data_IF_445359657472
#
_entry.id   IF_445359657472
#
_cell.length_a   1.000
_cell.length_b   1.000
_cell.length_c   1.000
_cell.angle_alpha   90.00
_cell.angle_beta   90.00
_cell.angle_gamma   90.00
#
_symmetry.space_group_name_H-M   'P 1'
#
loop_
_entity.id
_entity.type
_entity.pdbx_description
1 polymer ?
#
# COMPACT_ATOMS: atom_id res chain seq x y z
N UNK A 1 46.67 -35.56 -22.96
CA UNK A 1 46.57 -34.73 -21.56
C UNK A 1 46.76 -33.05 -21.65
N UNK A 2 45.34 -32.50 -21.61
CA UNK A 2 45.43 -31.48 -21.96
C UNK A 2 46.45 -30.51 -21.60
N UNK A 3 46.95 -29.91 -22.52
CA UNK A 3 48.40 -29.07 -22.58
C UNK A 3 48.19 -28.05 -21.93
N UNK A 4 46.53 -27.25 -21.75
CA UNK A 4 46.12 -25.80 -21.41
C UNK A 4 44.87 -26.21 -20.57
N UNK A 5 44.88 -25.01 -19.56
CA UNK A 5 43.40 -25.06 -18.37
C UNK A 5 42.97 -24.21 -18.81
N UNK A 6 41.88 -24.31 -19.24
CA UNK A 6 40.64 -23.63 -19.60
C UNK A 6 39.48 -23.47 -18.52
N UNK A 7 39.21 -22.18 -18.14
CA UNK A 7 38.43 -21.29 -17.82
C UNK A 7 37.54 -20.90 -18.18
N UNK A 8 36.70 -21.34 -18.30
CA UNK A 8 35.14 -20.71 -18.74
C UNK A 8 34.02 -21.17 -18.40
N UNK A 9 32.96 -19.90 -18.59
CA UNK A 9 31.38 -20.42 -18.31
C UNK A 9 30.44 -20.05 -19.53
N UNK A 10 29.75 -20.64 -19.61
CA UNK A 10 28.89 -20.65 -20.64
C UNK A 10 27.81 -20.18 -20.50
N UNK A 11 27.53 -20.12 -19.23
CA UNK A 11 26.14 -19.59 -18.66
C UNK A 11 25.07 -20.55 -18.23
N UNK A 12 24.01 -20.66 -18.06
CA UNK A 12 23.11 -21.50 -17.81
C UNK A 12 21.91 -21.65 -18.87
N UNK A 13 21.53 -22.80 -18.76
CA UNK A 13 19.53 -22.99 -19.74
C UNK A 13 19.01 -21.74 -19.05
N UNK A 14 18.97 -21.59 -18.21
CA UNK A 14 18.23 -20.34 -17.81
C UNK A 14 19.13 -18.64 -17.45
N UNK A 15 18.26 -17.53 -18.06
CA UNK A 15 18.69 -16.48 -17.89
C UNK A 15 19.29 -16.31 -16.36
N UNK A 16 18.62 -16.77 -15.43
CA UNK A 16 18.51 -16.52 -14.18
C UNK A 16 19.84 -15.81 -13.33
N UNK A 17 20.39 -16.15 -13.75
CA UNK A 17 22.02 -16.34 -13.12
C UNK A 17 22.78 -15.04 -13.15
N UNK A 18 22.83 -14.57 -11.83
CA UNK A 18 24.12 -13.09 -11.90
C UNK A 18 25.28 -13.24 -11.62
N UNK A 19 25.64 -14.18 -10.49
CA UNK A 19 26.76 -14.70 -10.46
C UNK A 19 27.09 -16.08 -11.06
N UNK A 20 28.67 -16.62 -10.88
CA UNK A 20 29.00 -18.12 -10.94
C UNK A 20 30.50 -18.59 -10.03
N UNK A 21 30.56 -19.11 -9.06
CA UNK A 21 31.84 -19.35 -8.69
C UNK A 21 32.14 -20.50 -9.46
N UNK A 22 34.07 -20.34 -10.02
CA UNK A 22 34.41 -21.43 -10.61
C UNK A 22 34.80 -22.74 -10.11
N UNK A 23 34.50 -23.89 -10.37
CA UNK A 23 34.88 -24.59 -8.90
C UNK A 23 36.46 -24.58 -9.01
N UNK A 24 37.32 -24.62 -9.84
CA UNK A 24 38.87 -24.61 -9.28
C UNK A 24 39.57 -23.51 -8.52
N UNK A 25 40.06 -23.81 -7.61
CA UNK A 25 40.50 -22.27 -7.40
C UNK A 25 42.20 -22.60 -7.38
N UNK A 26 42.66 -23.94 -7.89
CA UNK A 26 43.98 -24.31 -8.22
C UNK A 26 44.34 -23.42 -9.88
N UNK A 27 45.21 -22.95 -10.22
CA UNK A 27 44.86 -22.44 -11.71
C UNK A 27 46.48 -22.31 -11.84
N UNK A 28 47.47 -22.29 -12.82
CA UNK A 28 48.62 -22.14 -13.70
C UNK A 28 48.62 -21.01 -14.23
N UNK A 29 50.38 -20.65 -14.16
CA UNK A 29 50.19 -19.61 -15.74
C UNK A 29 50.50 -20.42 -16.91
N UNK A 30 49.85 -19.78 -17.72
CA UNK A 30 49.13 -19.98 -18.91
C UNK A 30 48.17 -20.71 -19.38
N UNK A 31 47.37 -20.72 -18.39
CA UNK A 31 45.49 -20.86 -18.32
C UNK A 31 45.09 -20.09 -18.97
N UNK A 32 44.07 -20.44 -19.84
CA UNK A 32 43.14 -19.31 -20.90
C UNK A 32 41.86 -19.41 -20.32
N UNK A 33 41.88 -17.77 -20.21
CA UNK A 33 40.36 -17.93 -19.41
C UNK A 33 39.60 -17.12 -20.48
N UNK A 34 38.01 -17.47 -20.62
CA UNK A 34 37.43 -17.49 -21.48
C UNK A 34 36.39 -16.61 -21.60
N UNK A 35 35.98 -15.45 -21.43
CA UNK A 35 34.77 -14.64 -21.04
C UNK A 35 33.76 -14.25 -22.20
N UNK A 36 32.49 -14.90 -21.97
CA UNK A 36 31.53 -14.73 -23.15
C UNK A 36 30.98 -13.47 -23.02
N UNK A 37 30.99 -13.26 -24.38
CA UNK A 37 29.77 -12.00 -24.22
C UNK A 37 28.53 -11.73 -23.43
N UNK A 38 28.56 -10.48 -22.68
CA UNK A 38 27.60 -10.36 -22.05
C UNK A 38 28.21 -10.96 -20.70
N UNK A 39 29.36 -11.10 -20.20
CA UNK A 39 29.77 -11.62 -19.04
C UNK A 39 30.72 -10.94 -18.86
N UNK A 40 31.40 -10.71 -17.45
CA UNK A 40 32.08 -10.38 -16.72
C UNK A 40 33.22 -11.08 -15.84
N UNK A 41 34.53 -11.45 -16.13
CA UNK A 41 34.71 -12.29 -14.97
C UNK A 41 35.80 -11.64 -13.90
N UNK A 42 35.53 -11.71 -12.87
CA UNK A 42 36.43 -11.10 -11.75
C UNK A 42 37.24 -12.13 -11.24
N UNK A 43 39.01 -11.79 -11.37
CA UNK A 43 39.84 -12.93 -10.40
C UNK A 43 40.34 -11.97 -8.89
N UNK A 44 39.99 -12.92 -8.63
CA UNK A 44 40.19 -12.39 -6.77
C UNK A 44 41.02 -13.44 -6.31
N UNK A 45 42.13 -13.00 -5.74
CA UNK A 45 43.27 -13.12 -5.01
C UNK A 45 43.06 -12.42 -3.28
N UNK A 46 44.14 -13.46 -2.66
CA UNK A 46 44.22 -13.25 -0.96
C UNK A 46 42.94 -12.27 -0.57
N UNK A 47 41.52 -12.88 -1.38
CA UNK A 47 39.91 -11.87 -0.50
C UNK A 47 40.10 -10.71 -1.45
N UNK A 48 41.26 -10.38 -2.11
CA UNK A 48 40.91 -9.11 -3.32
C UNK A 48 40.94 -9.07 -4.65
N UNK A 49 39.87 -8.43 -5.37
CA UNK A 49 39.61 -8.23 -6.66
C UNK A 49 40.90 -7.96 -7.33
N UNK A 50 41.63 -8.74 -7.61
CA UNK A 50 42.86 -8.65 -8.65
C UNK A 50 43.05 -8.15 -10.06
N UNK A 51 41.86 -8.48 -10.71
CA UNK A 51 41.87 -8.01 -12.19
C UNK A 51 40.49 -8.31 -12.68
N UNK A 52 39.71 -7.36 -13.63
CA UNK A 52 38.62 -7.43 -14.33
C UNK A 52 38.78 -7.79 -15.42
N UNK A 53 38.11 -8.97 -16.31
CA UNK A 53 38.33 -9.28 -17.80
C UNK A 53 36.85 -9.33 -18.27
N UNK A 54 36.99 -8.14 -18.85
CA UNK A 54 35.87 -8.38 -19.81
C UNK A 54 35.76 -9.20 -21.20
N UNK A 55 34.59 -9.08 -22.36
CA UNK A 55 34.54 -10.75 -23.13
C UNK A 55 35.77 -10.40 -24.11
N UNK A 56 35.96 -11.87 -24.12
CA UNK A 56 37.60 -12.24 -24.45
C UNK A 56 38.58 -13.11 -24.14
N UNK A 57 39.19 -13.58 -24.63
CA UNK A 57 40.42 -14.99 -24.41
C UNK A 57 41.53 -14.04 -24.17
N UNK A 58 41.99 -14.48 -22.59
CA UNK A 58 43.12 -14.29 -22.03
C UNK A 58 43.71 -15.03 -21.55
N UNK A 59 45.20 -14.99 -22.10
CA UNK A 59 46.24 -15.85 -21.07
C UNK A 59 46.91 -15.65 -19.78
N UNK A 60 46.33 -16.07 -18.72
CA UNK A 60 46.93 -15.78 -17.52
C UNK A 60 48.55 -15.99 -17.27
N UNK A 61 48.90 -14.71 -17.39
CA UNK A 61 50.45 -14.25 -17.71
C UNK A 61 50.67 -13.21 -16.17
N UNK A 62 51.99 -13.30 -15.36
CA UNK A 62 52.16 -12.38 -14.72
C UNK A 62 52.38 -10.50 -15.20
N UNK A 63 51.85 -10.52 -16.26
CA UNK A 63 51.86 -9.36 -17.53
C UNK A 63 50.55 -9.12 -17.19
N UNK A 64 49.44 -9.42 -17.63
CA UNK A 64 48.08 -9.28 -17.46
C UNK A 64 47.52 -9.68 -15.75
N UNK A 65 48.25 -9.90 -14.98
CA UNK A 65 47.98 -9.74 -13.19
C UNK A 65 49.53 -9.67 -12.34
N UNK A 66 49.54 -8.07 -12.15
CA UNK A 66 50.39 -7.72 -11.76
C UNK A 66 50.61 -8.32 -10.00
N UNK A 67 49.85 -8.66 -9.61
CA UNK A 67 49.73 -9.12 -8.47
C UNK A 67 50.23 -10.54 -8.05
N UNK A 68 50.12 -11.27 -9.22
CA UNK A 68 51.02 -12.53 -9.70
C UNK A 68 52.59 -12.23 -9.82
N UNK A 69 53.01 -11.01 -9.74
CA UNK A 69 54.64 -11.24 -10.37
C UNK A 69 55.78 -11.83 -9.35
N UNK A 70 55.03 -12.36 -8.12
CA UNK A 70 55.88 -12.24 -6.67
C UNK A 70 55.91 -14.03 -6.86
N UNK A 71 55.27 -14.76 -8.08
CA UNK A 71 55.16 -16.20 -7.87
C UNK A 71 56.36 -16.69 -9.40
N UNK A 72 57.19 -16.02 -10.32
CA UNK A 72 58.06 -16.11 -11.09
C UNK A 72 59.01 -16.21 -10.54
N UNK A 73 59.57 -16.04 -9.55
CA UNK A 73 60.94 -16.94 -8.51
C UNK A 73 60.51 -18.31 -8.40
N UNK A 74 60.14 -18.97 -8.52
CA UNK A 74 59.86 -20.26 -8.19
C UNK A 74 59.78 -21.46 -9.10
N UNK A 75 60.78 -22.56 -8.91
CA UNK A 75 61.26 -23.62 -9.89
C UNK A 75 60.48 -24.58 -10.49
N UNK A 76 59.27 -24.30 -10.41
CA UNK A 76 58.58 -24.82 -11.17
C UNK A 76 57.85 -25.33 -12.84
N UNK A 77 59.34 -25.44 -13.13
CA UNK A 77 59.11 -26.62 -14.57
C UNK A 77 57.90 -26.25 -15.87
N UNK A 78 57.88 -24.74 -15.69
CA UNK A 78 57.11 -24.11 -16.75
C UNK A 78 55.36 -23.83 -16.49
N UNK A 79 55.01 -24.27 -15.30
CA UNK A 79 53.81 -23.88 -14.60
C UNK A 79 53.92 -23.85 -13.59
N UNK A 80 53.96 -22.49 -13.02
CA UNK A 80 53.39 -21.88 -11.70
C UNK A 80 52.00 -22.47 -11.17
N UNK A 81 52.27 -23.41 -10.17
CA UNK A 81 50.58 -23.19 -9.79
C UNK A 81 50.17 -22.41 -8.85
N UNK A 82 49.01 -21.67 -8.59
CA UNK A 82 48.79 -20.51 -7.71
C UNK A 82 47.34 -20.60 -7.40
N UNK A 83 46.68 -20.20 -6.09
CA UNK A 83 45.22 -20.00 -5.46
C UNK A 83 44.92 -18.80 -5.77
N UNK A 84 43.68 -18.96 -6.88
CA UNK A 84 42.92 -17.84 -7.12
C UNK A 84 41.15 -18.51 -7.38
N UNK A 85 40.12 -17.06 -7.04
CA UNK A 85 39.09 -17.61 -7.04
C UNK A 85 38.79 -16.68 -8.67
N UNK A 86 37.53 -17.12 -9.75
CA UNK A 86 37.46 -16.70 -10.57
C UNK A 86 35.74 -16.70 -10.48
N UNK A 87 35.10 -15.20 -10.87
CA UNK A 87 33.66 -15.68 -10.66
C UNK A 87 33.08 -14.79 -12.12
N UNK A 88 32.67 -15.48 -12.83
CA UNK A 88 31.59 -14.80 -13.72
C UNK A 88 30.36 -14.17 -13.35
N UNK A 89 30.24 -12.97 -14.29
CA UNK A 89 28.91 -11.97 -13.43
C UNK A 89 28.36 -11.91 -14.73
N UNK A 90 27.27 -12.25 -14.74
CA UNK A 90 26.55 -11.76 -16.12
C UNK A 90 25.80 -10.05 -16.30
N UNK A 91 26.50 -9.66 -17.42
CA UNK A 91 26.05 -7.90 -17.56
C UNK A 91 24.92 -8.17 -18.27
N UNK A 92 24.50 -9.02 -19.15
CA UNK A 92 23.52 -8.80 -19.62
C UNK A 92 21.79 -7.68 -19.34
N UNK A 93 21.40 -7.33 -19.87
CA UNK A 93 20.17 -6.50 -19.08
C UNK A 93 19.12 -7.30 -19.12
N UNK A 94 18.46 -7.37 -18.00
CA UNK A 94 17.37 -7.96 -17.13
C UNK A 94 16.24 -6.81 -16.98
N UNK A 95 15.28 -7.17 -17.96
CA UNK A 95 13.80 -6.26 -18.42
C UNK A 95 12.53 -6.46 -17.67
N UNK A 96 12.77 -7.77 -17.10
CA UNK A 96 11.95 -8.43 -16.40
C UNK A 96 11.53 -8.65 -14.85
N UNK A 97 12.12 -6.87 -14.23
CA UNK A 97 11.74 -7.38 -12.91
C UNK A 97 10.49 -6.97 -12.81
N UNK A 98 9.57 -7.69 -11.94
CA UNK A 98 8.62 -7.54 -11.47
C UNK A 98 8.48 -6.95 -10.00
N UNK A 99 7.69 -6.11 -10.22
CA UNK A 99 6.94 -5.47 -8.50
C UNK A 99 5.88 -4.76 -8.62
N UNK A 100 5.16 -5.11 -7.32
CA UNK A 100 4.36 -4.50 -7.20
C UNK A 100 3.87 -4.22 -5.04
N UNK A 101 2.90 -3.48 -4.91
CA UNK A 101 2.32 -3.31 -3.07
C UNK A 101 2.66 -4.29 -2.93
N UNK A 102 3.02 -4.44 -1.76
CA UNK A 102 2.89 -5.79 -0.78
C UNK A 102 1.22 -5.46 -0.13
N UNK A 103 1.47 -4.47 0.46
CA UNK A 103 0.11 -4.00 1.00
C UNK A 103 -0.61 -2.46 0.53
N UNK A 104 -1.89 -2.59 0.60
CA UNK A 104 -2.41 -1.32 0.13
C UNK A 104 -2.26 0.05 0.49
N UNK A 105 -2.29 0.62 -0.51
CA UNK A 105 -1.83 2.54 0.21
C UNK A 105 -3.32 2.85 0.59
N UNK A 106 -3.53 3.12 1.93
CA UNK A 106 -4.91 3.74 2.12
C UNK A 106 -4.56 5.46 2.05
N UNK A 107 -5.93 5.99 1.09
CA UNK A 107 -5.49 7.19 0.92
C UNK A 107 -7.24 7.77 0.57
N UNK A 108 -7.45 9.41 0.73
CA UNK A 108 -8.30 9.84 0.44
C UNK A 108 -8.69 10.02 -0.77
N UNK A 109 -9.26 9.69 -1.88
CA UNK A 109 -9.70 10.54 -3.48
C UNK A 109 -10.09 11.81 -3.03
N UNK A 110 -9.39 12.81 -4.15
CA UNK A 110 -9.59 14.56 -3.91
C UNK A 110 -10.97 14.90 -4.06
N UNK A 111 -10.83 14.19 -5.42
CA UNK A 111 -12.30 14.25 -6.12
C UNK A 111 -13.97 13.90 -5.65
N UNK A 112 -14.14 12.83 -4.78
CA UNK A 112 -14.88 11.74 -4.59
C UNK A 112 -15.33 12.33 -2.82
N UNK A 113 -13.78 12.28 -2.32
CA UNK A 113 -13.91 11.89 -0.83
C UNK A 113 -14.06 10.90 -0.19
N UNK A 114 -13.76 10.20 -1.04
CA UNK A 114 -13.84 8.59 -0.46
C UNK A 114 -12.42 7.43 -0.47
N UNK A 115 -12.56 6.89 1.33
CA UNK A 115 -11.54 6.20 1.56
C UNK A 115 -11.24 4.93 0.06
N UNK A 116 -9.77 5.17 -0.38
CA UNK A 116 -9.61 4.25 -1.37
C UNK A 116 -8.53 3.11 -1.24
N UNK A 117 -8.71 2.04 -1.14
CA UNK A 117 -7.47 1.15 -0.98
C UNK A 117 -6.62 0.80 -2.19
N UNK A 118 -5.68 1.78 -2.57
CA UNK A 118 -4.89 1.51 -3.82
C UNK A 118 -3.74 0.35 -3.82
N UNK A 119 -3.81 -0.42 -4.94
CA UNK A 119 -2.63 -1.29 -5.19
C UNK A 119 -2.00 -0.79 -6.68
N UNK A 120 -0.65 -1.19 -6.47
CA UNK A 120 0.27 -1.18 -7.90
C UNK A 120 1.35 -1.98 -8.23
N UNK A 121 1.14 -2.29 -9.38
CA UNK A 121 2.34 -3.37 -9.85
C UNK A 121 2.69 -2.65 -11.12
N UNK A 122 4.18 -3.28 -11.67
CA UNK A 122 4.70 -3.08 -12.91
C UNK A 122 6.12 -4.01 -13.08
N UNK A 123 6.82 -3.66 -13.58
CA UNK A 123 8.13 -4.23 -13.98
C UNK A 123 9.02 -2.83 -14.28
N UNK A 124 10.59 -3.13 -14.08
CA UNK A 124 11.43 -2.41 -14.09
C UNK A 124 13.00 -3.20 -15.10
N UNK A 125 13.85 -2.75 -15.45
CA UNK A 125 14.78 -3.17 -16.24
C UNK A 125 16.23 -2.22 -15.74
N UNK A 126 16.64 -3.42 -15.59
CA UNK A 126 18.45 -3.42 -14.72
C UNK A 126 19.53 -3.89 -15.25
N UNK A 127 20.67 -3.55 -15.16
CA UNK A 127 21.99 -3.68 -15.59
C UNK A 127 22.61 -3.35 -14.68
N UNK A 128 23.99 -4.62 -14.71
CA UNK A 128 25.06 -3.96 -14.33
C UNK A 128 26.08 -3.60 -14.96
N UNK A 129 26.55 -2.51 -13.89
CA UNK A 129 27.34 -1.32 -14.91
C UNK A 129 28.86 -1.30 -14.23
N UNK A 130 29.08 -1.89 -12.54
CA UNK A 130 30.08 -2.08 -11.99
C UNK A 130 30.02 -3.27 -10.80
N UNK A 131 30.66 -4.23 -12.16
CA UNK A 131 30.28 -5.82 -11.39
C UNK A 131 31.52 -6.11 -9.97
N UNK A 132 32.76 -5.03 -9.81
CA UNK A 132 33.32 -5.00 -8.85
C UNK A 132 32.57 -4.45 -7.42
N UNK A 133 31.88 -3.71 -7.25
CA UNK A 133 30.87 -3.11 -6.30
C UNK A 133 29.94 -4.18 -5.94
N UNK A 134 29.42 -3.98 -7.30
CA UNK A 134 28.19 -5.75 -7.16
C UNK A 134 28.27 -6.13 -5.81
N UNK A 135 30.08 -7.07 -6.32
CA UNK A 135 30.74 -8.28 -5.47
C UNK A 135 30.75 -7.91 -4.08
N UNK A 136 31.67 -6.86 -4.16
CA UNK A 136 32.61 -6.36 -2.66
C UNK A 136 30.83 -6.20 -1.58
N UNK A 137 29.66 -5.54 -2.52
CA UNK A 137 28.74 -4.82 -1.69
C UNK A 137 27.48 -5.65 -1.12
N UNK A 138 27.58 -6.96 -1.89
CA UNK A 138 25.98 -7.49 -2.40
C UNK A 138 26.03 -9.17 -2.44
N UNK A 139 27.69 -9.27 -2.87
CA UNK A 139 27.45 -11.29 -3.04
C UNK A 139 28.56 -11.50 -1.67
N UNK A 140 30.20 -10.80 -2.05
CA UNK A 140 31.29 -11.66 -0.96
C UNK A 140 31.60 -12.83 -1.48
N UNK A 141 32.29 -13.46 -0.50
CA UNK A 141 32.70 -14.74 -0.42
C UNK A 141 31.57 -15.80 -1.09
N UNK A 142 31.85 -16.74 -1.83
CA UNK A 142 31.06 -18.14 -2.08
C UNK A 142 31.61 -19.30 -2.25
N UNK A 143 30.61 -20.37 -1.95
CA UNK A 143 30.92 -21.74 -2.45
C UNK A 143 31.49 -22.16 -3.33
N UNK A 144 32.17 -23.57 -4.13
CA UNK A 144 32.56 -23.90 -4.70
C UNK A 144 31.62 -23.95 -5.62
N UNK A 145 31.59 -23.71 -7.35
CA UNK A 145 30.25 -24.45 -8.08
C UNK A 145 29.29 -23.95 -7.71
N UNK A 146 29.06 -22.59 -6.67
CA UNK A 146 28.08 -21.93 -6.71
C UNK A 146 27.38 -20.79 -7.46
N UNK A 147 26.32 -20.44 -7.38
CA UNK A 147 25.42 -19.61 -8.35
C UNK A 147 24.16 -18.54 -7.44
N UNK A 148 24.86 -17.45 -7.95
CA UNK A 148 23.82 -16.62 -7.06
C UNK A 148 22.72 -16.16 -8.41
N UNK A 149 21.41 -15.88 -7.94
CA UNK A 149 20.57 -15.35 -9.20
C UNK A 149 20.04 -13.93 -9.06
N UNK A 150 19.68 -13.80 -9.81
CA UNK A 150 18.61 -12.45 -9.85
C UNK A 150 17.61 -12.24 -8.41
N UNK A 151 16.86 -12.87 -8.41
CA UNK A 151 16.32 -12.85 -7.21
C UNK A 151 16.68 -12.73 -6.19
N UNK A 152 17.19 -12.83 -5.58
CA UNK A 152 18.30 -12.50 -4.41
C UNK A 152 18.36 -10.89 -4.57
N UNK A 153 18.84 -10.35 -5.42
CA UNK A 153 18.43 -8.92 -5.65
C UNK A 153 17.11 -8.46 -5.94
N UNK A 154 16.38 -9.26 -6.36
CA UNK A 154 15.18 -8.68 -5.96
C UNK A 154 14.23 -8.76 -4.70
N UNK A 155 14.97 -9.74 -3.75
CA UNK A 155 14.18 -9.16 -2.49
C UNK A 155 14.44 -8.33 -1.43
N UNK A 156 16.06 -7.91 -1.93
CA UNK A 156 16.79 -7.08 -0.91
C UNK A 156 16.02 -5.42 -1.35
N UNK A 157 16.05 -5.29 -2.69
CA UNK A 157 15.24 -3.90 -3.80
C UNK A 157 14.06 -3.85 -3.53
N UNK A 158 12.81 -4.99 -3.26
CA UNK A 158 11.56 -4.75 -3.32
C UNK A 158 11.36 -3.56 -2.16
N UNK A 159 11.54 -3.69 -0.88
CA UNK A 159 11.25 -2.44 0.33
C UNK A 159 11.41 -0.98 -0.25
N UNK A 160 12.58 -0.58 -1.34
CA UNK A 160 12.77 0.35 -1.32
C UNK A 160 12.33 0.75 -2.82
N UNK A 161 12.15 0.23 -3.73
CA UNK A 161 10.74 -0.09 -4.66
C UNK A 161 9.80 0.35 -4.76
N UNK A 162 9.15 -0.94 -3.57
CA UNK A 162 7.47 0.01 -2.69
C UNK A 162 7.50 0.65 -2.02
N UNK A 163 8.68 1.27 -1.40
CA UNK A 163 8.63 2.92 -0.91
C UNK A 163 8.52 3.88 -1.57
N UNK A 164 8.88 4.13 -2.24
CA UNK A 164 9.35 5.14 -3.88
C UNK A 164 8.29 5.22 -4.39
N UNK A 165 7.60 3.79 -5.07
CA UNK A 165 6.65 3.98 -5.90
C UNK A 165 5.28 4.23 -4.88
N UNK A 166 4.81 4.16 -3.85
CA UNK A 166 3.75 4.30 -2.87
C UNK A 166 3.57 5.77 -2.44
N UNK A 167 5.08 6.29 -2.35
CA UNK A 167 5.25 7.65 -2.31
C UNK A 167 4.94 8.35 -3.16
N UNK A 168 5.31 8.14 -4.13
CA UNK A 168 5.37 8.90 -5.42
C UNK A 168 3.75 9.08 -6.08
N UNK A 169 2.47 7.55 -6.01
CA UNK A 169 1.03 7.54 -6.27
C UNK A 169 0.46 8.50 -5.15
N UNK A 170 1.01 8.24 -3.61
CA UNK A 170 0.14 9.04 -2.52
C UNK A 170 0.35 10.69 -3.02
N UNK A 171 1.50 11.22 -2.74
CA UNK A 171 1.88 12.03 -3.69
C UNK A 171 0.64 13.08 -4.82
N UNK A 172 1.05 12.11 -5.56
CA UNK A 172 0.08 12.35 -7.05
C UNK A 172 -1.41 12.36 -6.76
N UNK A 173 -1.89 11.84 -5.79
CA UNK A 173 -3.13 11.80 -5.23
C UNK A 173 -3.44 12.78 -4.49
N UNK A 174 -2.63 13.07 -3.17
CA UNK A 174 -3.33 13.73 -2.39
C UNK A 174 -2.46 15.04 -2.44
N UNK A 175 -1.80 15.62 -3.13
CA UNK A 175 -1.11 16.91 -2.76
C UNK A 175 -0.98 17.19 -4.36
N UNK A 176 -0.93 16.45 -5.41
CA UNK A 176 -1.27 17.01 -6.79
C UNK A 176 -2.43 17.17 -7.18
N UNK A 177 -3.58 16.77 -6.24
CA UNK A 177 -5.34 16.50 -6.72
C UNK A 177 -5.61 15.46 -7.42
N UNK A 178 -4.83 15.17 -7.93
CA UNK A 178 -5.30 13.96 -9.13
C UNK A 178 -6.31 12.79 -8.62
N UNK A 179 -7.23 12.36 -8.83
CA UNK A 179 -8.44 11.29 -8.87
C UNK A 179 -7.85 9.76 -9.15
N UNK A 180 -7.85 9.05 -8.10
CA UNK A 180 -7.56 7.88 -8.00
C UNK A 180 -8.54 7.06 -9.72
N UNK A 181 -9.12 7.47 -10.09
CA UNK A 181 -9.94 7.36 -11.02
C UNK A 181 -8.88 8.04 -12.39
N UNK A 182 -8.17 8.56 -12.43
CA UNK A 182 -7.99 9.72 -13.52
C UNK A 182 -6.08 9.13 -13.62
N UNK A 183 -5.95 8.71 -12.32
CA UNK A 183 -4.38 8.50 -12.38
C UNK A 183 -3.47 7.91 -13.14
N UNK A 184 -4.02 6.98 -14.02
CA UNK A 184 -3.89 6.07 -15.12
C UNK A 184 -3.71 7.00 -16.29
N UNK A 185 -3.95 8.33 -15.92
CA UNK A 185 -3.41 8.86 -17.50
C UNK A 185 -1.82 9.33 -17.15
N UNK A 186 -1.74 9.31 -15.92
CA UNK A 186 -0.34 9.82 -15.26
C UNK A 186 1.18 8.94 -15.05
N UNK A 187 0.55 7.20 -15.15
CA UNK A 187 1.53 6.35 -15.24
C UNK A 187 3.15 6.67 -15.80
N UNK A 188 3.03 6.91 -17.03
CA UNK A 188 4.34 7.44 -17.91
C UNK A 188 4.85 8.72 -16.66
N UNK A 189 4.71 9.43 -16.34
CA UNK A 189 4.83 10.40 -15.55
C UNK A 189 5.61 9.86 -14.36
N UNK A 190 4.54 9.60 -13.51
CA UNK A 190 4.60 8.97 -12.32
C UNK A 190 6.08 7.74 -12.58
N UNK A 191 6.30 6.72 -13.07
CA UNK A 191 7.04 5.94 -14.07
C UNK A 191 8.44 6.02 -13.98
N UNK A 192 8.90 7.37 -14.43
CA UNK A 192 10.01 8.26 -14.82
C UNK A 192 10.59 8.86 -13.77
N UNK A 193 9.50 9.75 -12.66
CA UNK A 193 9.67 10.05 -11.27
C UNK A 193 10.14 9.04 -10.48
N UNK A 194 9.24 7.47 -9.88
CA UNK A 194 10.26 6.91 -9.51
C UNK A 194 11.26 6.21 -10.22
N UNK A 195 11.56 6.46 -10.83
CA UNK A 195 12.31 5.51 -11.83
C UNK A 195 13.81 6.70 -11.23
N UNK A 196 13.85 8.04 -11.31
CA UNK A 196 14.77 9.12 -10.80
C UNK A 196 15.15 8.71 -9.56
N UNK A 197 14.10 8.61 -8.34
CA UNK A 197 14.64 8.35 -7.02
C UNK A 197 14.95 6.74 -7.28
N UNK A 198 15.01 5.65 -7.72
CA UNK A 198 15.15 4.61 -7.69
C UNK A 198 16.84 4.44 -7.82
N UNK A 199 16.88 4.62 -9.58
CA UNK A 199 17.82 4.78 -9.79
C UNK A 199 19.66 5.36 -8.83
N UNK A 200 19.26 6.25 -8.43
CA UNK A 200 20.42 6.61 -7.57
C UNK A 200 20.37 5.60 -6.23
N UNK A 201 19.72 5.00 -5.87
CA UNK A 201 19.91 3.71 -4.69
C UNK A 201 20.71 2.30 -5.51
N UNK A 202 20.20 2.24 -6.42
CA UNK A 202 20.50 1.28 -7.23
C UNK A 202 22.22 1.44 -8.03
N UNK A 203 22.57 2.17 -8.11
CA UNK A 203 23.93 2.75 -8.64
C UNK A 203 25.24 2.49 -7.22
N UNK A 204 24.59 3.23 -6.02
CA UNK A 204 25.56 2.38 -5.06
C UNK A 204 26.06 1.34 -5.04
N UNK A 205 25.43 0.31 -5.31
CA UNK A 205 25.73 -1.13 -5.21
C UNK A 205 25.78 -1.69 -7.33
N UNK A 206 26.29 -0.62 -7.69
CA UNK A 206 26.63 -1.16 -8.62
C UNK A 206 25.87 -1.49 -10.34
N UNK A 207 24.49 -1.17 -9.92
CA UNK A 207 23.62 -1.62 -11.19
C UNK A 207 23.12 -0.26 -11.42
N UNK A 208 22.36 -0.31 -12.98
CA UNK A 208 21.92 0.68 -13.26
C UNK A 208 20.30 1.00 -13.58
N UNK A 209 19.25 1.46 -13.47
CA UNK A 209 17.96 1.19 -13.68
C UNK A 209 18.13 1.81 -15.41
N UNK A 210 17.25 0.93 -16.06
CA UNK A 210 17.21 1.20 -17.69
C UNK A 210 15.53 1.53 -17.73
N UNK A 211 15.06 1.22 -17.16
CA UNK A 211 13.37 1.71 -17.37
C UNK A 211 12.77 1.10 -15.77
N UNK A 212 11.99 1.58 -15.39
CA UNK A 212 10.88 1.77 -14.44
C UNK A 212 9.38 1.99 -14.70
N UNK A 213 8.24 0.82 -14.95
CA UNK A 213 7.17 1.27 -15.46
C UNK A 213 5.80 0.30 -14.03
N UNK A 214 4.70 1.85 -14.48
CA UNK A 214 3.61 1.14 -13.62
C UNK A 214 2.54 0.81 -14.58
N UNK A 215 2.40 -0.13 -14.56
CA UNK A 215 1.55 -0.70 -15.37
C UNK A 215 0.13 -0.85 -15.58
N UNK A 216 -0.03 -0.48 -14.01
CA UNK A 216 -1.34 -0.72 -13.44
C UNK A 216 -1.30 0.12 -11.86
N UNK A 217 -2.50 0.87 -11.53
CA UNK A 217 -3.02 1.54 -10.22
C UNK A 217 -4.23 0.52 -10.04
N UNK A 218 -4.44 0.53 -9.36
CA UNK A 218 -6.13 -0.50 -8.97
C UNK A 218 -6.31 -0.23 -7.43
N UNK A 219 -7.56 -0.49 -7.17
CA UNK A 219 -8.46 -0.77 -6.01
C UNK A 219 -9.43 -1.68 -6.14
N UNK A 220 -10.09 -2.23 -5.28
CA UNK A 220 -11.09 -3.05 -4.93
C UNK A 220 -12.39 -2.69 -5.53
N UNK A 221 -13.04 -3.75 -5.78
CA UNK A 221 -14.52 -3.32 -6.61
C UNK A 221 -15.79 -3.04 -5.58
N UNK A 222 -15.17 -3.31 -4.38
CA UNK A 222 -16.41 -2.58 -2.83
C UNK A 222 -16.05 -1.08 -2.63
N UNK A 223 -14.70 -0.84 -3.16
CA UNK A 223 -14.40 0.84 -2.98
C UNK A 223 -14.79 1.72 -4.35
N UNK A 224 -14.77 0.83 -5.39
CA UNK A 224 -15.27 1.21 -6.83
C UNK A 224 -16.69 1.45 -6.65
N UNK A 225 -18.00 0.58 -6.14
CA UNK A 225 -19.34 0.82 -5.55
C UNK A 225 -19.53 1.91 -5.04
N UNK A 226 -18.63 2.51 -4.17
CA UNK A 226 -19.19 3.93 -3.53
C UNK A 226 -18.82 5.16 -4.45
N UNK A 227 -18.03 4.89 -5.20
CA UNK A 227 -17.36 6.11 -6.19
C UNK A 227 -18.60 6.24 -6.90
N UNK A 228 -19.36 4.92 -7.70
CA UNK A 228 -20.04 4.86 -8.29
C UNK A 228 -21.92 5.00 -8.03
N UNK A 229 -21.98 4.58 -6.33
CA UNK A 229 -23.07 5.67 -6.01
C UNK A 229 -22.74 6.96 -5.88
N UNK A 230 -21.79 7.57 -5.76
CA UNK A 230 -21.77 9.32 -5.84
C UNK A 230 -22.08 9.63 -7.06
N UNK A 231 -21.37 8.96 -7.86
CA UNK A 231 -21.72 9.40 -9.61
C UNK A 231 -22.82 9.35 -10.11
N UNK A 232 -23.57 8.22 -9.38
CA UNK A 232 -25.24 8.23 -9.87
C UNK A 232 -25.84 9.40 -8.90
N UNK A 233 -25.76 9.39 -7.70
CA UNK A 233 -26.67 9.93 -7.00
C UNK A 233 -26.27 11.59 -7.31
N UNK A 234 -24.89 12.17 -8.06
CA UNK A 234 -24.76 12.83 -8.41
C UNK A 234 -25.56 13.25 -9.70
N UNK A 235 -25.32 12.38 -10.74
CA UNK A 235 -26.05 12.55 -12.04
C UNK A 235 -27.58 12.79 -11.83
N UNK A 236 -28.11 12.06 -10.88
CA UNK A 236 -30.23 12.25 -10.86
C UNK A 236 -29.98 13.26 -10.18
N UNK A 237 -28.97 13.97 -9.48
CA UNK A 237 -29.08 15.68 -8.88
C UNK A 237 -29.33 16.70 -10.17
N UNK A 238 -28.19 16.14 -10.90
CA UNK A 238 -27.63 17.03 -11.81
C UNK A 238 -29.23 17.42 -13.31
N UNK A 239 -29.24 16.35 -14.01
CA UNK A 239 -30.50 15.72 -14.26
C UNK A 239 -31.97 16.35 -14.08
N UNK A 240 -32.14 16.21 -12.53
CA UNK A 240 -33.67 16.68 -11.97
C UNK A 240 -33.29 18.11 -11.61
N UNK A 241 -32.79 18.66 -11.35
CA UNK A 241 -32.27 19.78 -10.34
C UNK A 241 -32.85 19.72 -9.11
N UNK A 242 -32.40 20.46 -8.14
CA UNK A 242 -32.69 20.71 -6.73
C UNK A 242 -34.20 20.71 -6.21
N UNK A 243 -35.09 20.89 -6.81
CA UNK A 243 -36.42 20.65 -6.27
C UNK A 243 -36.95 19.28 -6.51
N UNK A 244 -37.05 18.76 -8.07
CA UNK A 244 -37.35 17.56 -7.67
C UNK A 244 -36.53 16.34 -7.39
N UNK A 245 -35.18 16.46 -7.30
CA UNK A 245 -34.30 15.60 -6.46
C UNK A 245 -35.03 15.43 -5.41
N UNK A 246 -35.38 16.60 -4.51
CA UNK A 246 -35.79 16.60 -2.76
C UNK A 246 -36.92 15.63 -2.91
N UNK A 247 -37.85 15.78 -3.93
CA UNK A 247 -39.56 15.29 -4.30
C UNK A 247 -39.04 13.71 -4.32
N UNK A 248 -38.09 13.77 -5.35
CA UNK A 248 -37.81 12.00 -5.58
C UNK A 248 -37.39 11.09 -4.34
N UNK A 249 -36.53 12.01 -3.52
CA UNK A 249 -35.65 11.53 -2.71
C UNK A 249 -36.72 11.17 -1.19
N UNK A 250 -38.00 12.18 -1.30
CA UNK A 250 -38.66 12.12 -0.32
C UNK A 250 -39.75 10.31 -0.98
N UNK A 251 -40.24 10.38 -1.76
CA UNK A 251 -40.59 9.14 -2.56
C UNK A 251 -39.84 7.87 -2.16
N UNK A 252 -38.41 8.05 -2.67
CA UNK A 252 -37.87 6.55 -2.28
C UNK A 252 -37.68 6.07 -0.90
N UNK A 253 -38.19 7.51 0.21
CA UNK A 253 -38.31 6.57 1.32
C UNK A 253 -39.58 6.74 2.14
N UNK A 254 -40.57 7.09 1.64
CA UNK A 254 -42.13 6.52 1.63
C UNK A 254 -41.83 4.97 0.43
N UNK A 255 -41.19 4.85 -0.02
CA UNK A 255 -41.37 3.30 -0.77
C UNK A 255 -40.31 2.73 0.36
N UNK A 256 -39.61 3.03 0.71
CA UNK A 256 -38.50 2.20 1.41
C UNK A 256 -39.26 2.00 2.91
N UNK A 257 -40.47 2.90 3.64
CA UNK A 257 -41.26 2.92 5.25
C UNK A 257 -42.09 1.81 4.36
N UNK A 258 -43.03 2.02 3.64
CA UNK A 258 -43.97 1.17 2.93
C UNK A 258 -43.70 -0.63 2.78
N UNK A 259 -42.29 -0.78 2.29
CA UNK A 259 -41.91 -2.10 2.13
C UNK A 259 -41.26 -2.47 3.51
N UNK A 260 -41.05 -1.89 4.68
CA UNK A 260 -40.71 -1.87 5.87
C UNK A 260 -42.29 -2.61 6.68
N UNK A 261 -42.70 -3.61 6.65
CA UNK A 261 -43.52 -4.40 7.13
C UNK A 261 -43.81 -4.08 8.89
N UNK A 262 -42.58 -4.34 9.44
CA UNK A 262 -42.78 -4.33 11.07
C UNK A 262 -41.93 -2.76 11.80
N UNK A 263 -42.46 -1.81 10.98
CA UNK A 263 -42.24 -0.64 11.48
C UNK A 263 -43.68 -0.07 11.72
N UNK A 264 -43.75 1.23 12.88
CA UNK A 264 -44.62 1.95 12.97
C UNK A 264 -44.82 3.11 11.98
N UNK A 265 -43.64 3.39 11.03
CA UNK A 265 -43.40 4.32 9.75
C UNK A 265 -44.19 3.56 8.62
N UNK A 266 -44.06 2.15 8.83
CA UNK A 266 -45.03 1.23 7.15
C UNK A 266 -46.44 1.26 7.50
N UNK A 267 -46.83 1.76 9.08
CA UNK A 267 -48.40 2.02 8.91
C UNK A 267 -49.28 3.17 8.57
N UNK A 268 -48.15 4.46 8.58
CA UNK A 268 -48.65 5.76 8.26
C UNK A 268 -48.37 5.37 6.63
N UNK A 269 -47.55 5.09 6.05
CA UNK A 269 -46.94 5.13 4.57
C UNK A 269 -47.53 4.07 3.97
N UNK A 270 -48.18 3.16 4.17
CA UNK A 270 -49.09 1.98 3.37
C UNK A 270 -50.25 2.24 3.74
N UNK A 271 -50.99 3.30 4.35
CA UNK A 271 -52.37 3.75 4.74
C UNK A 271 -53.18 4.77 3.97
N UNK A 272 -52.62 5.20 2.70
CA UNK A 272 -53.28 6.02 1.93
C UNK A 272 -53.61 7.35 2.29
N UNK A 273 -52.93 7.93 3.41
CA UNK A 273 -53.56 9.22 3.89
C UNK A 273 -52.75 10.58 2.86
N UNK A 274 -52.81 10.10 1.67
CA UNK A 274 -52.50 11.59 0.74
C UNK A 274 -53.04 12.34 0.23
N UNK A 275 -53.39 13.44 0.29
CA UNK A 275 -54.38 14.79 0.11
C UNK A 275 -55.34 14.63 0.32
N UNK A 276 -56.55 13.04 0.02
CA UNK A 276 -57.71 13.16 0.04
C UNK A 276 -58.59 13.65 1.72
N UNK A 277 -57.84 12.79 3.19
CA UNK A 277 -57.90 13.15 4.11
C UNK A 277 -57.49 14.26 4.46
N UNK A 278 -56.57 15.69 4.24
CA UNK A 278 -56.42 16.60 4.31
C UNK A 278 -57.21 17.27 4.22
N UNK A 279 -58.07 17.13 3.42
CA UNK A 279 -59.13 18.45 2.57
C UNK A 279 -60.68 18.51 4.08
N UNK A 280 -60.96 17.13 4.12
CA UNK A 280 -62.13 16.88 5.11
C UNK A 280 -61.48 16.99 7.01
N UNK A 281 -60.53 16.81 7.37
CA UNK A 281 -59.80 16.93 8.49
C UNK A 281 -59.45 18.54 8.55
N UNK A 282 -59.22 19.58 7.18
CA UNK A 282 -59.75 20.99 7.20
C UNK A 282 -60.45 21.98 8.05
N UNK A 283 -61.97 20.90 7.49
CA UNK A 283 -63.15 21.70 7.88
C UNK A 283 -63.75 21.64 9.13
N UNK A 284 -63.22 20.29 9.67
CA UNK A 284 -63.84 19.70 11.05
C UNK A 284 -62.89 20.57 12.08
N UNK A 285 -61.27 20.99 11.97
CA UNK A 285 -60.40 21.41 12.83
C UNK A 285 -60.51 23.11 12.88
N UNK A 286 -61.54 23.33 12.13
CA UNK A 286 -61.88 24.77 12.46
C UNK A 286 -62.98 25.46 13.67
N UNK A 287 -63.66 24.43 14.30
CA UNK A 287 -64.99 24.00 15.24
C UNK A 287 -63.96 23.89 16.67
N UNK A 288 -63.07 23.10 16.26
CA UNK A 288 -62.55 23.00 17.78
C UNK A 288 -62.08 23.62 18.47
N UNK A 289 -61.62 24.93 18.33
CA UNK A 289 -61.27 25.60 19.15
C UNK A 289 -62.13 25.58 20.83
N UNK A 290 -61.85 24.44 21.09
CA UNK A 290 -62.29 23.96 22.27
C UNK A 290 -61.24 23.08 23.07
N UNK A 291 -60.70 23.52 23.65
CA UNK A 291 -59.71 22.73 24.99
C UNK A 291 -60.60 21.88 25.55
N UNK A 292 -59.86 20.64 25.76
CA UNK A 292 -60.03 19.35 26.93
C UNK A 292 -58.78 18.72 27.05
N UNK A 293 -57.55 19.56 27.50
CA UNK A 293 -57.39 19.06 28.74
C UNK A 293 -57.40 16.99 28.84
N UNK A 294 -56.20 16.62 27.56
CA UNK A 294 -55.97 15.23 28.33
C UNK A 294 -54.45 15.24 29.33
N UNK A 295 -54.69 15.50 30.25
CA UNK A 295 -53.51 15.80 31.13
C UNK A 295 -53.04 14.04 31.12
N UNK A 296 -51.67 14.40 30.48
CA UNK A 296 -50.69 12.66 30.53
C UNK A 296 -50.35 13.92 31.96
N UNK A 297 -50.15 13.07 33.18
CA UNK A 297 -49.18 13.12 34.48
C UNK A 297 -48.20 13.67 33.69
N UNK A 298 -47.77 14.75 34.30
CA UNK A 298 -46.50 15.86 34.19
C UNK A 298 -45.05 16.10 35.53
N UNK A 299 -44.13 15.58 35.42
CA UNK A 299 -43.34 15.81 36.61
C UNK A 299 -42.26 17.19 35.92
N UNK A 300 -42.00 17.75 36.93
CA UNK A 300 -40.72 18.80 36.75
C UNK A 300 -39.15 18.13 36.52
N UNK A 301 -38.47 18.66 35.71
CA UNK A 301 -37.24 18.33 35.78
C UNK A 301 -36.46 18.47 36.92
N UNK A 302 -35.27 18.00 37.32
CA UNK A 302 -34.86 17.56 38.52
C UNK A 302 -33.54 18.56 38.09
N UNK A 303 -33.20 19.01 36.93
CA UNK A 303 -32.15 19.81 36.68
C UNK A 303 -32.56 21.55 36.32
N UNK A 304 -33.23 21.03 35.46
CA UNK A 304 -33.78 22.18 34.93
C UNK A 304 -35.39 23.26 35.12
N UNK A 305 -35.77 22.55 35.65
CA UNK A 305 -37.53 22.79 36.09
C UNK A 305 -38.64 22.78 34.95
N UNK A 306 -38.04 22.17 33.64
CA UNK A 306 -39.29 21.59 32.39
C UNK A 306 -39.69 20.89 32.93
N UNK A 307 -41.35 21.27 32.39
CA UNK A 307 -42.33 19.99 32.51
C UNK A 307 -42.15 18.67 31.57
N UNK A 308 -41.95 17.60 32.27
CA UNK A 308 -42.12 16.83 31.32
C UNK A 308 -42.59 15.50 31.44
N UNK A 309 -43.66 14.27 30.07
CA UNK A 309 -44.34 13.89 30.81
C UNK A 309 -43.59 12.61 31.79
N UNK A 310 -45.04 12.11 32.45
CA UNK A 310 -44.06 11.15 33.80
C UNK A 310 -43.84 10.11 33.43
N UNK A 311 -43.45 9.35 32.35
CA UNK A 311 -42.41 8.37 31.74
C UNK A 311 -41.43 8.66 31.26
N UNK A 312 -40.98 9.98 30.90
CA UNK A 312 -39.71 10.34 30.63
C UNK A 312 -38.52 9.85 31.55
N UNK A 313 -37.65 9.30 31.21
CA UNK A 313 -36.19 9.06 31.82
C UNK A 313 -35.63 10.10 31.09
N UNK A 314 -35.46 10.93 30.36
CA UNK A 314 -34.51 12.15 29.84
C UNK A 314 -35.18 13.49 29.70
N UNK A 315 -34.51 14.47 29.97
CA UNK A 315 -35.47 15.56 30.00
C UNK A 315 -35.56 15.77 28.37
N UNK A 316 -36.45 16.20 27.37
CA UNK A 316 -36.10 16.84 26.24
C UNK A 316 -35.29 18.40 25.81
N UNK A 317 -35.47 18.86 26.60
CA UNK A 317 -34.71 19.84 26.82
C UNK A 317 -33.25 20.53 27.42
N UNK A 318 -33.36 19.26 28.34
CA UNK A 318 -31.56 19.93 28.69
C UNK A 318 -30.97 18.08 28.64
N UNK A 319 -31.38 17.00 28.23
CA UNK A 319 -30.67 15.65 27.97
C UNK A 319 -30.69 15.33 29.39
N UNK A 320 -30.81 15.93 30.63
CA UNK A 320 -30.70 15.66 31.49
C UNK A 320 -31.59 13.91 32.03
N UNK A 321 -30.80 13.34 32.71
CA UNK A 321 -31.62 11.73 33.17
C UNK A 321 -32.42 12.47 34.47
N UNK A 322 -33.90 12.09 34.57
CA UNK A 322 -34.68 12.47 35.32
C UNK A 322 -34.97 11.00 35.83
N UNK A 323 -34.31 10.04 36.37
CA UNK A 323 -34.24 8.83 36.74
C UNK A 323 -33.62 9.10 38.23
N UNK A 324 -33.04 10.32 38.15
CA UNK A 324 -32.11 10.66 39.36
C UNK A 324 -32.84 11.36 40.33
N UNK A 325 -32.48 10.86 42.15
CA UNK A 325 -33.14 11.44 42.91
C UNK A 325 -32.40 12.53 43.53
N UNK A 326 -33.02 13.87 43.95
CA UNK A 326 -32.38 15.11 45.16
C UNK A 326 -32.17 14.96 45.97
N UNK A 327 -31.22 14.73 46.92
CA UNK A 327 -31.81 14.88 48.35
C UNK A 327 -31.51 16.29 48.90
N UNK A 328 -32.33 16.56 49.70
CA UNK A 328 -32.22 17.68 50.49
C UNK A 328 -31.17 18.34 50.43
N UNK A 329 -29.95 17.46 50.52
CA UNK A 329 -28.42 18.62 50.45
C UNK A 329 -28.08 19.15 49.22
N UNK A 330 -28.66 19.28 48.13
CA UNK A 330 -28.92 19.60 46.85
C UNK A 330 -28.13 18.67 45.90
N UNK A 331 -27.67 17.41 46.40
CA UNK A 331 -26.90 16.23 45.50
C UNK A 331 -27.63 15.67 44.98
N UNK A 332 -27.63 15.42 43.42
CA UNK A 332 -27.95 14.38 42.59
C UNK A 332 -27.48 13.02 42.76
N UNK A 333 -28.87 12.14 42.91
CA UNK A 333 -28.16 10.62 43.50
C UNK A 333 -28.87 9.74 42.48
N UNK A 334 -28.34 8.32 42.08
CA UNK A 334 -28.66 7.56 41.02
C UNK A 334 -30.07 6.81 41.71
N UNK A 335 -31.07 6.22 41.00
CA UNK A 335 -32.11 5.82 41.45
C UNK A 335 -32.08 4.63 42.04
N UNK A 336 -32.94 4.33 43.45
CA UNK A 336 -32.62 3.29 44.08
C UNK A 336 -31.25 3.54 44.93
N UNK A 337 -31.32 4.67 45.85
CA UNK A 337 -30.26 4.98 46.72
C UNK A 337 -30.87 5.27 47.80
N UNK A 338 -30.79 4.37 48.63
CA UNK A 338 -31.40 4.29 49.80
C UNK A 338 -31.61 5.67 51.28
N UNK A 339 -30.03 6.06 50.96
CA UNK A 339 -28.95 6.89 51.93
C UNK A 339 -28.02 7.51 51.14
N UNK A 340 -28.25 8.95 51.53
CA UNK A 340 -27.31 9.99 50.80
C UNK A 340 -26.14 9.72 51.17
N UNK A 341 -24.76 9.35 50.39
CA UNK A 341 -23.13 9.03 50.93
C UNK A 341 -22.63 10.10 51.01
N UNK A 342 -23.20 11.81 51.00
CA UNK A 342 -22.53 12.75 51.97
C UNK A 342 -23.34 13.37 52.76
N UNK A 343 -24.43 13.11 53.03
CA UNK A 343 -25.23 13.69 54.29
C UNK A 343 -25.82 12.82 55.06
N UNK A 344 -25.58 11.58 54.68
CA UNK A 344 -26.51 10.22 55.64
C UNK A 344 -27.59 10.20 56.16
N UNK A 345 -28.66 11.04 55.44
CA UNK A 345 -29.65 10.79 55.45
C UNK A 345 -30.14 10.41 54.53
N UNK A 346 -31.77 9.31 55.30
CA UNK A 346 -32.40 8.34 54.54
C UNK A 346 -33.39 9.06 53.10
N UNK A 347 -32.91 8.75 51.82
CA UNK A 347 -33.72 9.42 51.12
C UNK A 347 -34.55 8.60 50.24
N UNK A 348 -35.71 8.71 50.32
CA UNK A 348 -36.89 7.63 49.81
C UNK A 348 -37.18 7.91 47.82
#
# INVERSE_FOLDING_TARGET
MAVIDVVRFDGLRSREWLIYKYPSEELSLGTQLIVQTGQVALFVKGGMIADVFFPGTYTLTTENLPILKSLVNLPFGGKTPFSAEVYFVNTTVRLDINWGTIDPIQLIDPKYYVKLRIRAFGQMGLKIIDPSTLFKELIGGMQQADIVKFDRVKEYYRGILVIKAKSAIAQAIITDGISALEISTKLESLSEKVKAEVASEFERYGFTVLNFFIQSINFPDEDFEKINKILEDKAAFEIMGDGRYATKRSFDVYEGAANNQNGVAGAVAAGGIGLGAAINMSTSMSQTIGNPLQRGETKECVSCGAQIPIEAKFCPQCGFNNSDIKCECGKILASGTKFCPECGKKVE
#
